data_IF_455932683318
#
_entry.id   IF_455932683318
#
_cell.length_a   1.000
_cell.length_b   1.000
_cell.length_c   1.000
_cell.angle_alpha   90.00
_cell.angle_beta   90.00
_cell.angle_gamma   90.00
#
_symmetry.space_group_name_H-M   'P 1'
#
loop_
_entity.id
_entity.type
_entity.pdbx_description
1 polymer ?
#
# COMPACT_ATOMS: atom_id res chain seq x y z
N UNK A 1 -27.57 -7.02 6.16
CA UNK A 1 -27.14 -7.89 4.92
C UNK A 1 -25.83 -6.81 4.70
N UNK A 2 -24.87 -6.81 4.88
CA UNK A 2 -23.72 -6.41 4.76
C UNK A 2 -23.14 -7.42 3.21
N UNK A 3 -23.43 -6.28 2.37
CA UNK A 3 -22.99 -6.72 0.75
C UNK A 3 -21.36 -6.45 0.94
N UNK A 4 -21.12 -7.51 0.88
CA UNK A 4 -19.36 -7.78 0.62
C UNK A 4 -18.72 -7.29 -0.61
N UNK A 5 -18.53 -5.73 -0.54
CA UNK A 5 -17.88 -5.57 -1.76
C UNK A 5 -16.40 -6.09 -1.99
N UNK A 6 -16.58 -7.31 -2.17
CA UNK A 6 -15.29 -7.33 -3.39
C UNK A 6 -14.06 -6.21 -3.20
N UNK A 7 -13.23 -6.51 -2.67
CA UNK A 7 -11.79 -5.50 -2.89
C UNK A 7 -11.23 -6.35 -3.93
N UNK A 8 -10.46 -5.20 -4.96
CA UNK A 8 -9.56 -5.27 -6.23
C UNK A 8 -8.11 -5.51 -5.60
N UNK A 9 -6.98 -6.15 -6.30
CA UNK A 9 -5.68 -6.10 -6.04
C UNK A 9 -4.88 -5.57 -6.61
N UNK A 10 -4.05 -4.59 -6.45
CA UNK A 10 -3.46 -3.88 -6.88
C UNK A 10 -1.78 -3.96 -6.66
N UNK A 11 -1.04 -4.24 -7.53
CA UNK A 11 0.50 -4.03 -7.37
C UNK A 11 0.95 -2.75 -7.68
N UNK A 12 1.96 -2.68 -6.27
CA UNK A 12 2.42 -1.05 -6.85
C UNK A 12 3.79 -1.27 -6.64
N UNK A 13 4.57 -1.17 -7.52
CA UNK A 13 6.36 -1.53 -7.47
C UNK A 13 7.18 -0.40 -7.94
N UNK A 14 7.75 -0.41 -6.79
CA UNK A 14 8.72 0.75 -6.25
C UNK A 14 10.31 0.32 -6.97
N UNK A 15 10.95 0.60 -7.87
CA UNK A 15 12.26 0.02 -8.29
C UNK A 15 13.10 0.91 -7.66
N UNK A 16 13.19 0.78 -6.31
CA UNK A 16 14.23 1.31 -4.87
C UNK A 16 13.72 1.20 -3.75
N UNK A 17 14.05 1.88 -3.06
CA UNK A 17 14.13 1.68 -1.51
C UNK A 17 12.51 2.02 -1.06
N UNK A 18 11.64 1.70 -0.93
CA UNK A 18 9.96 1.71 -0.23
C UNK A 18 10.23 3.46 0.61
N UNK A 19 11.06 3.10 1.73
CA UNK A 19 11.06 4.20 2.69
C UNK A 19 11.44 5.53 2.18
N UNK A 20 12.63 5.59 1.17
CA UNK A 20 12.73 7.04 0.16
C UNK A 20 11.65 7.23 -0.40
N UNK A 21 10.60 6.55 -0.68
CA UNK A 21 9.66 6.88 -1.61
C UNK A 21 8.29 7.30 -1.18
N UNK A 22 7.87 8.58 -0.73
CA UNK A 22 6.94 8.96 0.05
C UNK A 22 6.21 8.98 -1.04
N UNK A 23 6.10 9.72 -2.15
CA UNK A 23 5.22 9.21 -2.98
C UNK A 23 4.31 7.91 -3.63
N UNK A 24 5.19 7.55 -3.32
CA UNK A 24 4.62 5.32 -3.54
C UNK A 24 4.31 5.07 -2.45
N UNK A 25 3.68 5.55 -1.23
CA UNK A 25 3.52 4.99 0.12
C UNK A 25 2.01 6.14 -0.07
N UNK A 26 1.75 7.19 -0.40
CA UNK A 26 0.56 7.43 -0.39
C UNK A 26 -0.25 7.26 -1.47
N UNK A 27 0.37 6.99 -2.39
CA UNK A 27 -0.50 5.98 -3.79
C UNK A 27 -0.70 4.68 -2.88
N UNK A 28 0.33 3.52 -2.27
CA UNK A 28 -0.69 2.49 -1.85
C UNK A 28 -1.63 2.52 -1.09
N UNK A 29 -1.45 3.65 -0.06
CA UNK A 29 -2.05 4.55 0.74
C UNK A 29 -3.55 4.63 0.27
N UNK A 30 -3.59 5.17 -0.52
CA UNK A 30 -4.97 6.25 -1.24
C UNK A 30 -6.00 4.72 -1.76
N UNK A 31 -4.67 3.92 -2.77
CA UNK A 31 -5.20 3.12 -3.01
C UNK A 31 -6.02 1.50 -2.29
N UNK A 32 -5.01 1.78 -0.85
CA UNK A 32 -6.07 0.76 0.29
C UNK A 32 -7.52 1.57 0.96
N UNK A 33 -7.27 3.03 1.42
CA UNK A 33 -8.11 3.40 2.44
C UNK A 33 -9.18 4.07 1.11
N UNK A 34 -9.39 4.16 0.05
CA UNK A 34 -10.10 5.25 -0.66
C UNK A 34 -10.74 4.49 -1.78
N UNK A 35 -10.41 3.76 -2.66
CA UNK A 35 -10.24 2.93 -3.34
C UNK A 35 -10.17 1.31 -3.47
N UNK A 36 -10.44 1.05 -2.04
CA UNK A 36 -10.79 -0.38 -1.26
C UNK A 36 -10.41 -1.38 -2.38
N UNK A 37 -8.88 -0.97 -2.25
CA UNK A 37 -7.77 -2.09 -3.02
C UNK A 37 -7.36 -3.18 -1.96
N UNK A 38 -7.03 -4.18 -1.90
CA UNK A 38 -5.56 -4.96 -1.11
C UNK A 38 -4.48 -4.52 -2.39
N UNK A 39 -3.31 -3.76 -1.33
CA UNK A 39 -2.46 -3.71 -2.13
C UNK A 39 -0.89 -4.13 -2.03
N UNK A 40 -0.36 -4.45 -2.76
CA UNK A 40 0.97 -5.61 -2.62
C UNK A 40 2.35 -4.55 -3.17
N UNK A 41 2.69 -3.94 -2.05
CA UNK A 41 3.76 -2.76 -2.23
C UNK A 41 5.03 -3.73 -2.15
N UNK A 42 5.58 -3.24 -3.55
CA UNK A 42 7.22 -4.55 -3.62
C UNK A 42 8.02 -3.29 -4.00
N UNK A 43 9.30 -3.34 -3.24
CA UNK A 43 10.71 -2.87 -3.84
C UNK A 43 11.44 -2.59 -2.50
N UNK A 44 12.87 -1.80 -2.50
CA UNK A 44 13.37 -2.23 -1.39
C UNK A 44 12.95 -2.10 0.16
N UNK A 45 14.09 -2.57 1.14
CA UNK A 45 13.22 -2.02 2.05
C UNK A 45 14.35 -1.77 3.10
N UNK A 46 15.45 -1.05 3.01
CA UNK A 46 16.46 -0.68 3.09
C UNK A 46 16.12 0.29 4.64
N UNK A 47 15.30 1.41 4.14
CA UNK A 47 14.80 2.14 5.48
C UNK A 47 13.58 2.34 5.72
N UNK A 48 13.36 2.45 6.68
CA UNK A 48 11.19 2.01 7.48
C UNK A 48 10.42 3.09 6.85
N UNK A 49 9.72 2.49 6.33
CA UNK A 49 8.68 3.31 5.16
C UNK A 49 7.83 3.90 6.53
N UNK A 50 7.42 4.79 6.10
CA UNK A 50 6.29 5.83 6.84
C UNK A 50 5.17 4.95 7.38
N UNK A 51 4.58 5.32 8.51
CA UNK A 51 4.14 4.06 9.56
C UNK A 51 2.44 4.11 8.39
N UNK A 52 2.56 4.94 8.16
CA UNK A 52 1.08 4.19 6.67
C UNK A 52 0.89 3.42 6.24
N UNK A 53 2.36 2.76 6.07
CA UNK A 53 2.28 1.76 5.37
C UNK A 53 2.41 0.31 6.39
N UNK A 54 2.82 0.24 7.20
CA UNK A 54 3.10 -0.83 7.79
C UNK A 54 2.08 -1.09 9.12
N UNK A 55 1.35 0.22 9.43
CA UNK A 55 0.36 0.00 10.61
C UNK A 55 -1.08 -0.39 9.52
N UNK A 56 -1.24 -0.49 8.19
CA UNK A 56 -2.51 -0.52 7.60
C UNK A 56 -2.34 -2.11 7.28
N UNK A 57 -3.57 -2.78 7.32
CA UNK A 57 -3.70 -4.10 7.16
C UNK A 57 -4.17 -4.36 5.99
N UNK A 58 -4.02 -3.50 4.83
CA UNK A 58 -4.26 -3.44 3.34
C UNK A 58 -3.30 -3.57 2.24
N UNK A 59 -2.24 -3.09 3.28
CA UNK A 59 -0.98 -3.24 2.29
C UNK A 59 0.07 -3.80 3.11
N UNK A 60 0.99 -4.93 1.83
CA UNK A 60 1.21 -6.10 2.06
C UNK A 60 2.49 -6.11 1.63
#
# INVERSE_FOLDING_TARGET
MALFRRRYTAAVVVLGDIGRSPRMCYHAYSLATQLNYDVKLVGYLDSIPHPLIHSNPHIK
#
